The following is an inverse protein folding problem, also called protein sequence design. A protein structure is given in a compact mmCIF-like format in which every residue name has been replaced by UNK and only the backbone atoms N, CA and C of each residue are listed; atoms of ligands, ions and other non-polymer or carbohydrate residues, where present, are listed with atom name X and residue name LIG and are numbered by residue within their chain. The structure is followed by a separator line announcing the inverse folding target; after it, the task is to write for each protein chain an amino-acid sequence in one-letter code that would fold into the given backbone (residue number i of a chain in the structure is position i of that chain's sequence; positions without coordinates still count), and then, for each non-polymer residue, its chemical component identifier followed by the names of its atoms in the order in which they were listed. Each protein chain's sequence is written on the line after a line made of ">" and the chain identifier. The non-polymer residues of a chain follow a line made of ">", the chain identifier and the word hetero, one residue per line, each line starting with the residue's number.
data_IF_763336059058
#
_entry.id   IF_763336059058
#
_cell.length_a   1.000
_cell.length_b   1.000
_cell.length_c   1.000
_cell.angle_alpha   90.00
_cell.angle_beta   90.00
_cell.angle_gamma   90.00
#
_symmetry.space_group_name_H-M   'P 1'
#
loop_
_entity.id
_entity.type
_entity.pdbx_description
1 polymer ?
#
# COMPACT_ATOMS: atom_id res chain seq x y z
N UNK A 1 2.17 6.29 8.42
CA UNK A 1 1.18 6.35 9.83
C UNK A 1 -0.11 6.03 9.31
N UNK A 2 -0.71 7.32 9.31
CA UNK A 2 -2.11 7.48 9.01
C UNK A 2 -2.66 6.34 7.98
N UNK A 3 -2.60 5.85 7.40
CA UNK A 3 -3.12 5.38 6.37
C UNK A 3 -3.47 3.94 7.57
N UNK A 4 -2.38 3.42 8.25
CA UNK A 4 -2.31 1.96 8.98
C UNK A 4 -3.15 2.66 10.18
N UNK A 5 -2.95 3.27 10.73
CA UNK A 5 -3.91 3.42 12.26
C UNK A 5 -4.85 4.42 12.27
N UNK A 6 -5.37 5.08 10.95
CA UNK A 6 -6.84 5.68 11.02
C UNK A 6 -7.85 4.55 11.50
N UNK A 7 -7.75 3.39 11.08
CA UNK A 7 -8.78 2.10 11.37
C UNK A 7 -9.09 2.23 12.46
N UNK A 8 -8.76 2.60 13.70
CA UNK A 8 -8.97 2.71 15.08
C UNK A 8 -10.16 4.06 15.57
N UNK A 9 -9.76 4.36 14.46
CA UNK A 9 -11.45 5.55 14.54
C UNK A 9 -12.64 4.72 15.06
N UNK A 10 -12.87 3.85 14.37
CA UNK A 10 -14.17 3.11 14.00
C UNK A 10 -13.92 2.69 16.38
N UNK A 11 -13.38 1.68 16.39
CA UNK A 11 -12.95 1.39 17.54
C UNK A 11 -13.13 2.60 18.58
N UNK A 12 -12.98 3.81 18.33
CA UNK A 12 -13.35 5.39 19.68
C UNK A 12 -14.60 5.12 19.30
N UNK A 13 -15.23 5.17 18.29
CA UNK A 13 -16.95 5.54 17.81
C UNK A 13 -17.52 4.61 17.95
N UNK A 14 -17.10 3.65 18.07
CA UNK A 14 -18.00 2.34 18.82
C UNK A 14 -17.97 2.49 20.62
N UNK A 15 -16.99 3.13 21.37
CA UNK A 15 -17.07 3.58 22.63
C UNK A 15 -18.27 4.58 22.71
N UNK A 16 -18.80 4.82 22.27
CA UNK A 16 -20.06 6.12 22.04
C UNK A 16 -18.99 7.46 21.57
N UNK A 17 -18.15 7.93 21.68
CA UNK A 17 -17.40 8.91 20.93
C UNK A 17 -17.76 9.41 19.46
N UNK A 18 -17.70 11.04 19.54
CA UNK A 18 -17.84 12.10 18.47
C UNK A 18 -16.56 12.01 17.74
N UNK A 19 -15.83 11.38 16.90
CA UNK A 19 -14.57 11.35 16.62
C UNK A 19 -14.18 12.52 15.84
N UNK A 20 -13.39 12.99 16.09
CA UNK A 20 -12.70 14.09 15.15
C UNK A 20 -11.32 13.69 14.83
N UNK A 21 -10.75 13.19 13.20
CA UNK A 21 -9.83 12.83 13.20
C UNK A 21 -8.90 14.07 12.29
N UNK A 22 -7.77 14.45 12.87
CA UNK A 22 -7.17 15.30 12.75
C UNK A 22 -5.66 14.51 11.67
N UNK A 23 -5.60 14.89 10.18
CA UNK A 23 -5.03 14.01 9.23
C UNK A 23 -4.03 14.99 8.64
N UNK A 24 -2.79 14.72 7.84
CA UNK A 24 -2.11 15.38 6.81
C UNK A 24 -3.11 16.24 6.20
N UNK A 25 -3.13 17.00 5.73
CA UNK A 25 -4.11 17.96 4.47
C UNK A 25 -4.09 17.11 3.39
N UNK A 26 -2.61 16.27 2.25
CA UNK A 26 -3.31 15.63 1.68
C UNK A 26 -3.66 14.48 1.31
N UNK A 27 -3.85 13.82 2.74
CA UNK A 27 -4.68 12.35 2.92
C UNK A 27 -6.49 12.92 3.51
N UNK A 28 -6.84 14.05 3.81
CA UNK A 28 -8.05 14.56 3.53
C UNK A 28 -9.43 13.81 2.82
N UNK A 29 -8.87 13.81 1.39
CA UNK A 29 -9.99 13.38 0.84
C UNK A 29 -9.89 12.16 0.18
N UNK A 30 -8.93 11.17 1.02
CA UNK A 30 -8.80 9.78 0.68
C UNK A 30 -9.43 9.12 1.58
N UNK A 31 -9.43 9.99 2.91
CA UNK A 31 -10.20 9.79 4.31
C UNK A 31 -11.66 10.05 4.63
N UNK A 32 -11.97 10.99 3.46
CA UNK A 32 -13.35 11.97 3.50
C UNK A 32 -14.40 10.23 4.31
N UNK A 33 -14.59 9.51 3.66
CA UNK A 33 -15.37 8.47 4.36
C UNK A 33 -15.19 7.29 5.01
N UNK A 34 -14.28 7.93 5.96
CA UNK A 34 -13.78 6.95 6.73
C UNK A 34 -14.91 6.57 8.15
N UNK A 35 -15.03 4.85 7.89
CA UNK A 35 -16.45 4.70 8.83
C UNK A 35 -15.64 5.29 10.57
N UNK A 36 -16.85 5.68 11.29
CA UNK A 36 -16.53 6.23 12.77
C UNK A 36 -15.70 7.14 13.19
N UNK A 37 -15.20 8.32 11.88
CA UNK A 37 -15.07 9.57 12.24
C UNK A 37 -16.13 10.70 11.32
N UNK A 38 -16.81 11.30 13.08
CA UNK A 38 -17.60 12.90 12.15
C UNK A 38 -17.12 13.77 11.98
N UNK A 39 -16.02 13.81 11.97
CA UNK A 39 -15.62 15.58 11.41
C UNK A 39 -13.86 15.05 11.22
N UNK A 40 -13.82 15.24 9.87
CA UNK A 40 -12.11 15.30 9.65
C UNK A 40 -11.63 16.72 8.78
N UNK A 41 -10.39 16.65 10.01
CA UNK A 41 -9.71 18.01 9.63
C UNK A 41 -8.20 17.69 9.25
N UNK A 42 -8.15 18.83 8.16
CA UNK A 42 -6.52 19.06 8.35
C UNK A 42 -5.60 19.73 9.33
N UNK A 43 -4.65 18.81 9.20
CA UNK A 43 -3.17 19.25 9.94
C UNK A 43 -2.93 20.74 9.91
N UNK A 44 -3.40 21.93 10.73
CA UNK A 44 -2.98 23.33 11.14
C UNK A 44 -4.22 24.00 10.50
N UNK A 45 -5.20 23.17 10.69
CA UNK A 45 -6.96 23.91 10.73
C UNK A 45 -7.46 24.18 11.78
N UNK A 46 -8.36 24.83 12.18
CA UNK A 46 -8.80 25.42 13.40
C UNK A 46 -9.25 23.94 14.35
N UNK A 47 -8.85 23.61 15.69
CA UNK A 47 -9.62 22.76 15.97
C UNK A 47 -10.99 22.75 16.50
N UNK A 48 -12.43 22.34 16.25
CA UNK A 48 -13.07 22.28 17.13
C UNK A 48 -12.89 21.88 18.71
N UNK A 49 -14.12 22.20 19.28
CA UNK A 49 -13.98 21.79 20.96
C UNK A 49 -13.71 20.28 20.93
N UNK A 50 -13.31 19.97 22.25
CA UNK A 50 -13.17 18.52 22.59
C UNK A 50 -12.94 18.47 23.89
N UNK A 51 -13.38 16.98 24.42
CA UNK A 51 -13.08 17.02 25.42
C UNK A 51 -12.11 16.01 25.83
N UNK A 52 -11.62 15.26 24.89
CA UNK A 52 -10.39 14.31 25.33
C UNK A 52 -9.08 14.62 23.74
N UNK A 53 -8.09 14.35 23.37
CA UNK A 53 -7.32 13.83 22.80
C UNK A 53 -6.50 12.78 23.00
N UNK A 54 -6.51 11.90 21.53
CA UNK A 54 -4.98 11.06 21.65
C UNK A 54 -4.33 11.19 20.71
N UNK A 55 -3.19 11.08 20.46
CA UNK A 55 -2.14 10.54 18.98
C UNK A 55 -2.39 9.48 18.72
N UNK A 56 -2.93 9.71 17.38
CA UNK A 56 -3.33 8.31 16.75
C UNK A 56 -2.53 6.89 16.82
N UNK A 57 -1.38 7.03 17.05
CA UNK A 57 -0.33 5.97 17.54
C UNK A 57 -0.27 5.24 18.93
N UNK A 58 -1.25 5.96 19.62
CA UNK A 58 -0.88 5.53 21.05
C UNK A 58 -2.35 5.12 21.22
N UNK A 59 -3.35 4.87 20.15
CA UNK A 59 -4.18 3.99 20.12
C UNK A 59 -4.40 2.64 20.83
N UNK A 60 -3.19 2.45 19.87
CA UNK A 60 -3.47 0.17 20.22
C UNK A 60 -2.67 0.29 21.47
N UNK A 61 -2.00 1.06 22.62
CA UNK A 61 -1.46 0.99 23.53
C UNK A 61 -2.96 1.04 24.46
N UNK A 62 -4.25 2.59 23.94
CA UNK A 62 -5.03 2.43 24.78
C UNK A 62 -6.03 1.48 25.05
N UNK A 63 -6.15 0.91 23.63
CA UNK A 63 -7.24 -0.23 23.47
C UNK A 63 -6.56 -1.56 23.88
N UNK A 64 -5.27 -1.59 24.42
CA UNK A 64 -4.27 -3.14 25.00
C UNK A 64 -4.08 -3.70 23.45
N UNK A 65 -3.81 -2.97 22.40
CA UNK A 65 -3.86 -4.23 21.16
C UNK A 65 -3.09 -5.24 21.68
N UNK A 66 -2.84 -6.65 21.02
CA UNK A 66 -1.78 -7.26 21.09
C UNK A 66 -2.33 -8.13 19.56
N UNK A 67 -1.37 -9.15 19.16
CA UNK A 67 -1.61 -9.90 17.80
C UNK A 67 -2.63 -10.04 18.00
N UNK A 68 -3.65 -11.01 18.65
CA UNK A 68 -4.81 -11.19 18.48
C UNK A 68 -5.98 -10.58 18.45
N UNK A 69 -6.16 -8.98 18.93
CA UNK A 69 -7.14 -8.28 18.67
C UNK A 69 -6.31 -6.57 17.82
N UNK A 70 -5.55 -6.85 17.24
CA UNK A 70 -5.08 -6.14 15.66
C UNK A 70 -6.54 -5.77 15.35
N UNK A 71 -7.38 -4.89 14.87
CA UNK A 71 -8.01 -4.79 14.15
C UNK A 71 -8.04 -4.76 12.43
N UNK A 72 -7.89 -5.97 12.15
CA UNK A 72 -7.92 -6.37 10.81
C UNK A 72 -8.54 -6.86 9.89
N UNK A 73 -9.69 -6.01 10.18
CA UNK A 73 -10.57 -6.50 8.64
C UNK A 73 -9.96 -6.23 7.41
N UNK A 74 -11.25 -6.88 6.24
CA UNK A 74 -10.53 -7.19 5.57
C UNK A 74 -9.93 -5.68 4.47
N UNK A 75 -10.84 -5.02 4.48
CA UNK A 75 -10.58 -3.66 3.86
C UNK A 75 -11.29 -2.64 4.58
N UNK A 76 -10.89 -0.70 4.88
CA UNK A 76 -11.96 -0.04 6.04
C UNK A 76 -10.91 1.07 4.97
N UNK A 77 -10.95 1.01 3.80
CA UNK A 77 -10.47 2.35 3.00
C UNK A 77 -11.25 1.83 1.81
N UNK A 78 -11.94 2.93 0.79
CA UNK A 78 -12.16 2.65 -0.62
C UNK A 78 -12.56 3.96 -1.51
N UNK A 79 -11.97 3.45 -2.81
CA UNK A 79 -11.80 4.21 -3.68
C UNK A 79 -12.69 5.32 -4.30
N UNK A 80 -12.61 6.28 -5.09
CA UNK A 80 -14.02 7.26 -5.36
C UNK A 80 -14.22 6.15 -6.92
N UNK A 81 -15.31 5.76 -6.49
CA UNK A 81 -16.34 5.00 -8.04
C UNK A 81 -15.96 5.93 -9.05
N UNK A 82 -15.77 6.68 -9.68
CA UNK A 82 -15.62 7.54 -10.53
C UNK A 82 -14.26 7.31 -10.74
N UNK A 83 -13.39 7.76 -10.59
CA UNK A 83 -11.64 7.25 -10.40
C UNK A 83 -11.73 5.80 -10.63
N UNK A 84 -12.18 4.88 -9.91
CA UNK A 84 -12.02 3.59 -10.50
C UNK A 84 -12.71 2.96 -11.55
N UNK A 85 -13.69 3.64 -12.09
CA UNK A 85 -14.08 3.39 -13.52
C UNK A 85 -13.15 4.21 -14.69
N UNK A 86 -12.62 5.29 -14.10
CA UNK A 86 -12.12 5.97 -15.60
C UNK A 86 -10.52 5.31 -15.49
N UNK A 87 -9.64 4.68 -14.62
CA UNK A 87 -8.48 3.93 -14.56
C UNK A 87 -8.91 2.29 -14.74
N UNK A 88 -10.46 1.60 -14.77
CA UNK A 88 -10.39 0.60 -15.06
C UNK A 88 -10.51 0.93 -16.98
N UNK A 89 -10.81 1.71 -17.68
CA UNK A 89 -10.91 1.77 -18.68
C UNK A 89 -9.28 2.36 -19.57
N UNK A 90 -8.70 2.82 -18.09
CA UNK A 90 -7.46 3.24 -19.10
C UNK A 90 -6.73 1.87 -19.07
N UNK A 91 -6.56 0.89 -17.94
CA UNK A 91 -5.71 -0.12 -17.35
C UNK A 91 -6.16 -1.30 -18.56
N UNK A 92 -6.29 -1.58 -19.71
CA UNK A 92 -6.71 -2.22 -20.81
C UNK A 92 -5.53 -3.74 -20.87
N UNK A 93 -6.39 -5.09 -21.29
CA UNK A 93 -5.60 -6.08 -21.70
C UNK A 93 -5.94 -6.89 -20.79
N UNK A 94 -5.47 -8.12 -21.46
CA UNK A 94 -5.69 -9.65 -20.65
C UNK A 94 -4.21 -9.82 -20.01
N UNK A 95 -4.96 -10.62 -19.21
CA UNK A 95 -3.72 -11.36 -18.42
C UNK A 95 -3.58 -10.89 -16.71
N UNK A 96 -3.03 -10.94 -15.46
CA UNK A 96 -2.73 -10.77 -14.50
C UNK A 96 -2.08 -9.48 -14.24
N UNK A 97 -3.09 -8.16 -13.80
CA UNK A 97 -3.00 -7.06 -13.99
C UNK A 97 -1.83 -6.99 -12.53
N UNK A 98 -0.87 -6.62 -12.60
CA UNK A 98 0.11 -6.22 -11.54
C UNK A 98 0.90 -4.95 -11.22
N UNK A 99 0.54 -4.37 -9.78
CA UNK A 99 1.16 -3.12 -9.49
C UNK A 99 2.08 -2.83 -9.05
N UNK A 100 2.85 -2.13 -9.49
CA UNK A 100 4.75 -2.33 -8.68
C UNK A 100 4.74 -1.25 -8.55
N UNK A 101 5.66 -1.28 -7.27
CA UNK A 101 6.59 0.20 -6.60
C UNK A 101 7.68 -0.25 -5.95
N UNK A 102 9.30 0.31 -6.32
CA UNK A 102 10.10 0.04 -5.62
C UNK A 102 11.00 0.66 -5.00
N UNK A 103 10.44 1.82 -5.28
CA UNK A 103 11.41 2.72 -4.18
C UNK A 103 10.78 3.33 -3.27
N UNK A 104 11.10 3.95 -2.09
CA UNK A 104 10.74 5.11 -1.02
C UNK A 104 10.96 6.30 -1.13
N UNK A 105 10.79 7.03 -0.10
CA UNK A 105 11.21 8.58 -0.18
C UNK A 105 12.71 8.39 -0.34
N UNK A 106 13.42 9.38 -1.07
CA UNK A 106 14.70 9.31 -0.82
C UNK A 106 15.39 9.96 0.34
N UNK A 107 16.57 10.06 1.56
CA UNK A 107 17.21 10.90 1.95
C UNK A 107 16.87 10.76 3.34
N UNK A 108 16.16 9.64 3.81
CA UNK A 108 15.83 9.08 5.26
C UNK A 108 16.49 7.78 5.79
N UNK A 109 16.63 7.73 7.16
CA UNK A 109 18.05 7.01 7.49
C UNK A 109 16.82 5.77 7.52
N UNK A 110 15.19 5.82 7.27
CA UNK A 110 14.36 4.28 6.94
C UNK A 110 14.67 4.00 5.75
N UNK A 111 14.51 4.92 4.82
CA UNK A 111 15.25 4.18 3.32
C UNK A 111 16.33 2.97 3.32
N UNK A 112 17.36 3.59 4.05
CA UNK A 112 18.22 2.23 4.03
C UNK A 112 18.07 0.77 3.39
N UNK A 113 18.64 0.46 2.67
CA UNK A 113 17.90 -1.60 2.38
C UNK A 113 16.68 -1.84 2.26
N UNK A 114 15.36 -0.72 2.05
CA UNK A 114 14.29 -1.22 2.22
C UNK A 114 13.66 -0.94 0.51
N UNK A 115 14.40 0.01 -0.27
CA UNK A 115 14.49 0.04 -1.58
C UNK A 115 14.96 -0.83 -2.58
N UNK A 116 14.82 -0.59 -3.90
CA UNK A 116 15.35 -1.93 -4.60
C UNK A 116 15.49 -1.67 -6.33
N UNK A 117 15.81 -1.87 -6.91
CA UNK A 117 16.16 -1.81 -8.40
C UNK A 117 14.91 -2.25 -9.38
N UNK A 118 14.10 -1.37 -10.34
CA UNK A 118 12.83 -2.11 -11.14
C UNK A 118 13.01 -3.33 -12.04
N UNK A 119 14.37 -3.36 -12.23
CA UNK A 119 15.49 -4.71 -13.16
C UNK A 119 14.88 -5.52 -12.57
N UNK A 120 14.57 -6.16 -10.86
CA UNK A 120 14.45 -7.34 -10.58
C UNK A 120 13.15 -7.54 -10.91
N UNK A 121 12.09 -6.83 -11.35
CA UNK A 121 10.44 -7.25 -12.10
C UNK A 121 10.95 -8.34 -13.17
N UNK A 122 12.38 -8.21 -13.81
CA UNK A 122 12.21 -8.55 -15.52
C UNK A 122 11.50 -9.88 -15.56
N UNK A 123 12.02 -10.52 -14.69
CA UNK A 123 11.74 -12.36 -14.62
C UNK A 123 10.24 -12.21 -14.53
N UNK A 124 9.85 -11.19 -13.47
CA UNK A 124 7.86 -11.66 -13.76
C UNK A 124 7.61 -10.72 -14.95
N UNK A 125 8.38 -10.19 -15.07
CA UNK A 125 7.55 -8.94 -16.67
C UNK A 125 7.91 -10.26 -17.69
N UNK A 126 8.58 -10.98 -17.65
CA UNK A 126 8.52 -12.05 -18.97
C UNK A 126 7.69 -13.12 -19.17
N UNK A 127 6.45 -13.25 -18.09
CA UNK A 127 5.62 -14.17 -17.94
C UNK A 127 4.55 -13.65 -19.02
N UNK A 128 4.17 -14.68 -19.77
CA UNK A 128 3.64 -14.35 -20.98
C UNK A 128 1.63 -14.31 -20.77
N UNK A 129 1.39 -13.77 -19.08
CA UNK A 129 0.33 -13.48 -18.82
C UNK A 129 -0.07 -11.98 -18.16
N UNK A 130 0.98 -11.74 -17.91
CA UNK A 130 1.29 -10.38 -16.80
C UNK A 130 1.25 -8.74 -17.80
N UNK A 131 1.01 -7.81 -17.11
CA UNK A 131 1.10 -6.96 -16.94
C UNK A 131 1.16 -5.64 -16.12
N UNK A 132 2.37 -5.69 -15.67
CA UNK A 132 3.08 -4.99 -15.33
C UNK A 132 2.80 -3.21 -15.17
N UNK A 133 1.87 -2.30 -14.30
CA UNK A 133 1.68 -1.47 -14.48
C UNK A 133 2.06 -0.59 -12.83
N UNK A 134 3.14 0.45 -13.63
CA UNK A 134 3.65 1.78 -12.55
C UNK A 134 3.19 2.12 -11.19
N UNK A 135 2.77 2.21 -10.38
CA UNK A 135 2.72 2.53 -9.10
C UNK A 135 3.66 4.09 -8.57
N UNK A 136 4.94 3.72 -9.29
CA UNK A 136 5.54 4.73 -8.80
C UNK A 136 5.46 5.69 -9.01
N UNK A 137 5.82 6.74 -8.08
CA UNK A 137 5.92 8.40 -8.23
C UNK A 137 7.21 8.85 -7.71
N UNK A 138 7.46 9.96 -8.44
CA UNK A 138 8.33 10.60 -8.18
C UNK A 138 9.80 10.12 -8.55
N UNK A 139 10.53 9.73 -7.46
CA UNK A 139 11.91 9.51 -6.36
C UNK A 139 11.78 7.82 -7.15
N UNK A 140 12.94 7.36 -7.81
CA UNK A 140 12.78 5.72 -8.98
C UNK A 140 12.26 6.19 -10.08
N UNK A 141 11.21 6.94 -10.24
CA UNK A 141 10.67 6.66 -11.87
C UNK A 141 11.31 6.87 -12.96
N UNK A 142 12.33 7.49 -12.96
CA UNK A 142 13.37 7.56 -14.33
C UNK A 142 13.72 6.23 -14.39
N UNK A 143 13.82 5.47 -13.25
CA UNK A 143 13.96 4.07 -14.12
C UNK A 143 13.32 3.52 -15.04
N UNK A 144 12.37 4.13 -15.14
CA UNK A 144 10.85 3.44 -16.53
C UNK A 144 11.68 4.06 -17.95
N UNK A 145 12.43 4.72 -17.69
CA UNK A 145 13.30 5.17 -19.24
C UNK A 145 14.35 4.24 -19.36
N UNK A 146 14.88 3.60 -18.46
CA UNK A 146 16.23 2.68 -18.58
C UNK A 146 15.97 1.01 -18.48
N UNK A 147 14.65 0.32 -18.60
CA UNK A 147 14.46 -0.91 -18.11
C UNK A 147 15.51 -1.75 -18.88
N UNK A 148 15.60 -2.57 -18.39
CA UNK A 148 16.17 -3.93 -19.20
C UNK A 148 15.37 -4.38 -20.62
N UNK A 149 16.14 -4.71 -21.74
CA UNK A 149 15.68 -4.95 -23.13
C UNK A 149 14.63 -5.98 -22.75
N UNK A 150 13.29 -5.63 -23.16
CA UNK A 150 12.01 -6.47 -23.56
C UNK A 150 11.25 -6.14 -22.60
N UNK A 151 11.57 -5.47 -21.40
CA UNK A 151 10.97 -5.62 -20.11
C UNK A 151 9.84 -4.63 -20.47
N UNK A 152 8.54 -4.59 -19.94
CA UNK A 152 7.59 -3.96 -20.23
C UNK A 152 6.80 -3.29 -19.09
N UNK A 153 6.30 -1.91 -18.83
CA UNK A 153 5.88 -1.58 -17.44
C UNK A 153 4.84 -0.56 -17.65
N UNK A 154 3.52 -0.60 -17.73
CA UNK A 154 2.91 0.32 -18.02
C UNK A 154 2.88 1.65 -17.12
N UNK A 155 3.53 2.97 -17.68
CA UNK A 155 3.55 3.80 -16.96
C UNK A 155 2.63 4.75 -17.18
N UNK A 156 1.89 5.28 -15.81
CA UNK A 156 0.64 5.54 -15.74
C UNK A 156 0.94 7.42 -16.02
N UNK A 157 2.16 8.05 -16.15
CA UNK A 157 2.89 9.26 -16.05
C UNK A 157 2.26 10.54 -15.01
N UNK A 158 2.36 11.96 -15.01
CA UNK A 158 1.76 12.75 -14.59
C UNK A 158 0.56 12.50 -13.92
N UNK A 159 -0.44 12.10 -14.62
CA UNK A 159 -1.71 12.06 -14.29
C UNK A 159 -1.80 11.20 -12.98
N UNK A 160 -1.39 10.20 -12.97
CA UNK A 160 -1.58 9.67 -11.31
C UNK A 160 -1.48 10.46 -9.79
N UNK A 161 -2.83 10.71 -9.60
CA UNK A 161 -2.03 11.75 -7.99
C UNK A 161 -2.21 13.21 -8.15
N UNK A 162 -2.27 13.58 -9.72
CA UNK A 162 -2.63 14.79 -10.06
C UNK A 162 -2.93 15.82 -8.82
N UNK A 163 -4.91 15.56 -8.48
CA UNK A 163 -5.36 15.96 -8.07
C UNK A 163 -5.66 15.34 -6.42
N UNK A 164 -4.76 15.19 -5.62
CA UNK A 164 -4.52 14.82 -4.58
C UNK A 164 -3.84 13.21 -4.03
N UNK A 165 -3.21 13.29 -2.98
CA UNK A 165 -2.47 12.31 -2.58
C UNK A 165 -2.92 10.86 -2.95
N UNK A 166 -2.89 10.27 -3.37
CA UNK A 166 -3.02 8.59 -3.32
C UNK A 166 -4.86 7.99 -3.67
N UNK A 167 -5.14 8.95 -4.08
CA UNK A 167 -6.64 8.91 -4.94
C UNK A 167 -6.88 7.93 -6.22
N UNK A 168 -5.80 8.65 -6.83
CA UNK A 168 -5.81 7.83 -8.22
C UNK A 168 -4.73 6.39 -8.19
N UNK A 169 -3.72 6.64 -6.99
CA UNK A 169 -3.10 4.96 -6.88
C UNK A 169 -4.42 4.17 -6.20
N UNK A 170 -5.44 4.49 -4.78
CA UNK A 170 -6.04 4.02 -4.41
C UNK A 170 -7.34 3.39 -5.93
N UNK A 171 -7.66 4.01 -6.65
CA UNK A 171 -8.39 3.35 -7.32
C UNK A 171 -7.68 3.01 -9.34
N UNK A 172 -6.44 2.87 -9.03
CA UNK A 172 -5.87 1.97 -9.73
C UNK A 172 -5.57 0.67 -8.95
N UNK A 173 -5.24 0.83 -7.90
CA UNK A 173 -4.78 -0.81 -6.84
C UNK A 173 -6.43 -1.36 -6.72
N UNK A 174 -7.31 -0.88 -6.93
CA UNK A 174 -8.84 -1.16 -7.06
C UNK A 174 -8.95 -2.02 -8.15
N UNK A 175 -8.33 -2.06 -9.59
CA UNK A 175 -8.40 -2.44 -10.29
C UNK A 175 -7.37 -3.73 -11.15
N UNK A 176 -6.64 -3.67 -9.71
CA UNK A 176 -5.23 -4.63 -10.15
C UNK A 176 -6.06 -6.05 -9.13
N UNK A 177 -4.69 -6.93 -10.10
CA UNK A 177 -5.35 -8.53 -9.56
C UNK A 177 -4.25 -8.65 -8.18
N UNK A 178 -2.75 -7.52 -8.27
CA UNK A 178 -1.92 -7.73 -7.19
C UNK A 178 -1.25 -6.77 -6.94
N UNK A 179 -1.08 -6.68 -5.73
CA UNK A 179 0.17 -5.07 -5.86
C UNK A 179 1.69 -5.82 -5.23
N UNK A 180 2.79 -5.66 -5.82
CA UNK A 180 3.75 -5.84 -5.40
C UNK A 180 4.80 -4.48 -5.18
N UNK A 181 5.18 -4.44 -3.47
CA UNK A 181 6.01 -2.96 -3.23
C UNK A 181 6.95 -3.44 -2.50
N UNK A 182 7.84 -2.38 -2.42
CA UNK A 182 8.61 -2.25 -0.76
C UNK A 182 7.64 -2.20 0.34
N UNK A 183 8.27 -2.29 1.24
CA UNK A 183 7.61 -1.40 2.83
C UNK A 183 7.69 0.01 2.46
N UNK A 184 6.51 0.57 2.14
CA UNK A 184 6.21 1.69 1.49
C UNK A 184 4.61 2.01 2.05
N UNK A 185 3.98 3.76 1.87
CA UNK A 185 3.03 3.89 2.18
C UNK A 185 1.74 3.17 1.00
N UNK A 186 2.48 2.95 0.18
CA UNK A 186 1.47 1.62 -1.24
C UNK A 186 0.97 0.81 -0.39
N UNK A 187 1.87 0.05 0.54
CA UNK A 187 1.35 -1.43 1.15
C UNK A 187 0.43 -1.01 2.38
N UNK A 188 0.56 -0.26 2.94
CA UNK A 188 -0.62 0.19 3.89
C UNK A 188 -1.86 0.62 3.32
N UNK A 189 -1.79 1.49 2.40
CA UNK A 189 -2.91 1.65 1.14
C UNK A 189 -3.33 0.43 0.66
N UNK A 190 -3.18 -0.63 -0.11
CA UNK A 190 -3.57 -1.79 -0.92
C UNK A 190 -3.85 -2.53 0.29
N UNK A 191 -3.25 -2.92 1.10
CA UNK A 191 -3.82 -3.58 2.43
C UNK A 191 -4.76 -3.14 2.93
N UNK A 192 -5.41 -1.45 3.12
CA UNK A 192 -6.49 -0.89 3.55
C UNK A 192 -7.62 -1.11 2.45
N UNK A 193 -7.18 -1.19 1.20
CA UNK A 193 -8.23 -1.64 0.51
C UNK A 193 -8.59 -2.70 0.27
N UNK A 194 -7.84 -3.86 1.06
CA UNK A 194 -8.63 -5.16 1.31
C UNK A 194 -7.58 -5.87 -0.19
N UNK A 195 -6.57 -5.06 -1.42
CA UNK A 195 -6.41 -5.90 -2.26
C UNK A 195 -5.04 -6.46 -2.08
N UNK A 196 -4.92 -8.01 -2.53
CA UNK A 196 -3.95 -8.89 -2.45
C UNK A 196 -2.56 -8.26 -2.72
N UNK A 197 -1.67 -8.01 -1.95
CA UNK A 197 -0.35 -7.93 -2.00
C UNK A 197 0.35 -8.19 -1.91
N UNK A 198 1.50 -8.35 -1.86
CA UNK A 198 2.80 -8.88 -1.53
C UNK A 198 4.19 -7.75 -1.49
N UNK A 199 4.53 -7.66 -0.26
CA UNK A 199 5.80 -6.68 0.13
C UNK A 199 7.07 -7.23 0.20
N UNK A 200 7.54 -6.58 -0.36
CA UNK A 200 9.38 -7.35 -0.72
C UNK A 200 10.31 -6.21 0.88
N UNK A 201 10.21 -7.30 1.62
CA UNK A 201 10.83 -6.78 2.98
C UNK A 201 12.62 -6.68 3.04
N UNK A 202 13.20 -5.92 3.16
CA UNK A 202 14.78 -6.22 3.96
C UNK A 202 14.98 -7.09 4.59
N UNK A 203 16.20 -7.22 4.96
CA UNK A 203 16.57 -8.32 6.12
C UNK A 203 16.19 -8.47 7.27
N UNK A 204 16.11 -7.35 8.32
CA UNK A 204 15.70 -6.82 8.99
C UNK A 204 14.84 -5.31 9.14
N UNK A 205 13.14 -5.96 8.60
CA UNK A 205 12.57 -5.35 8.41
C UNK A 205 11.71 -4.53 10.09
N UNK A 206 11.04 -3.73 9.42
CA UNK A 206 10.72 -2.91 10.41
C UNK A 206 9.52 -3.75 11.30
N UNK A 207 9.55 -3.00 12.31
CA UNK A 207 8.36 -3.78 13.43
C UNK A 207 7.18 -4.24 13.31
N UNK A 208 6.57 -3.47 12.60
CA UNK A 208 4.94 -4.31 12.23
C UNK A 208 5.08 -5.73 11.28
N UNK A 209 6.08 -5.54 10.45
CA UNK A 209 5.91 -6.72 10.06
C UNK A 209 6.44 -7.96 10.42
N UNK A 210 7.18 -8.40 11.86
CA UNK A 210 8.10 -9.20 12.97
C UNK A 210 8.64 -9.83 11.66
N UNK A 211 9.32 -10.94 12.26
CA UNK A 211 10.36 -11.19 11.75
C UNK A 211 9.81 -12.88 11.12
N UNK A 212 8.88 -13.99 11.85
CA UNK A 212 9.20 -15.20 11.43
C UNK A 212 7.73 -15.73 10.86
N UNK A 213 6.96 -14.86 9.91
CA UNK A 213 5.97 -14.88 9.45
C UNK A 213 5.76 -14.27 8.00
N UNK A 214 5.20 -14.75 7.41
CA UNK A 214 4.30 -14.51 5.87
C UNK A 214 3.69 -13.47 5.75
N UNK A 215 2.53 -13.77 6.58
CA UNK A 215 0.94 -13.19 5.98
C UNK A 215 1.88 -12.03 7.19
N UNK A 216 0.76 -10.85 7.14
CA UNK A 216 0.60 -10.03 7.69
C UNK A 216 -0.49 -9.77 9.34
N UNK A 217 -0.39 -9.89 10.75
CA UNK A 217 -1.18 -9.35 11.09
C UNK A 217 -2.21 -8.12 11.34
N UNK A 218 -1.55 -7.13 10.59
CA UNK A 218 -2.44 -5.45 9.99
C UNK A 218 -3.34 -5.65 8.95
N UNK A 219 -3.25 -6.60 7.85
CA UNK A 219 -3.72 -6.53 6.81
C UNK A 219 -4.00 -8.25 6.52
N UNK A 220 -5.35 -8.93 6.39
CA UNK A 220 -5.05 -10.24 5.82
C UNK A 220 -4.83 -10.81 3.99
N UNK A 221 -4.85 -9.17 3.44
CA UNK A 221 -4.74 -9.31 2.02
C UNK A 221 -2.78 -9.59 1.77
N UNK A 222 -2.10 -9.51 2.83
CA UNK A 222 -0.69 -9.46 2.36
C UNK A 222 -0.32 -10.32 2.78
N UNK A 223 0.42 -10.80 1.87
CA UNK A 223 1.89 -11.97 1.74
C UNK A 223 3.42 -11.14 1.49
N UNK A 224 4.80 -11.34 3.33
CA UNK A 224 5.27 -10.84 2.97
C UNK A 224 6.31 -11.93 2.93
N UNK A 225 7.50 -10.88 1.58
CA UNK A 225 8.85 -11.80 1.25
C UNK A 225 9.89 -11.06 1.99
N UNK A 226 11.12 -12.08 2.62
CA UNK A 226 11.96 -11.05 3.12
C UNK A 226 13.18 -11.72 2.34
N UNK A 227 13.86 -10.41 2.53
CA UNK A 227 15.63 -11.33 2.31
C UNK A 227 15.55 -12.25 3.21
N UNK A 228 16.99 -12.86 2.59
CA UNK A 228 17.79 -13.94 3.74
C UNK A 228 18.74 -13.73 4.08
N UNK A 229 19.65 -12.84 3.41
CA UNK A 229 20.48 -12.02 3.45
C UNK A 229 20.61 -10.84 2.92
N UNK A 230 21.44 -9.77 4.03
CA UNK A 230 21.42 -8.05 3.60
C UNK A 230 21.53 -8.14 2.07
N UNK A 231 21.40 -7.06 1.50
CA UNK A 231 20.65 -6.59 0.29
C UNK A 231 20.70 -7.57 -0.87
N UNK A 232 20.35 -8.78 -0.37
CA UNK A 232 20.17 -9.84 -1.47
C UNK A 232 18.71 -10.11 -1.53
N UNK A 233 18.19 -9.16 -3.13
CA UNK A 233 17.16 -9.03 -3.47
C UNK A 233 16.66 -10.50 -4.48
N UNK A 234 17.30 -11.16 -5.26
CA UNK A 234 17.15 -11.96 -6.41
C UNK A 234 16.68 -12.84 -5.67
N UNK A 235 16.88 -13.62 -4.84
CA UNK A 235 16.02 -15.01 -4.19
C UNK A 235 14.69 -14.80 -3.93
N UNK A 236 14.18 -13.13 -3.25
CA UNK A 236 12.82 -12.53 -3.15
C UNK A 236 11.76 -12.25 -4.20
N UNK A 237 12.53 -11.82 -5.50
CA UNK A 237 11.77 -11.90 -6.63
C UNK A 237 11.63 -13.09 -7.55
N UNK A 238 13.10 -14.08 -7.37
CA UNK A 238 12.40 -15.40 -7.99
C UNK A 238 11.26 -16.33 -7.16
N UNK A 239 11.40 -16.33 -5.89
CA UNK A 239 10.53 -16.91 -5.19
C UNK A 239 8.83 -16.03 -5.61
N UNK A 240 8.73 -14.60 -5.87
CA UNK A 240 7.68 -14.26 -6.02
C UNK A 240 7.13 -14.44 -8.24
N UNK A 241 8.28 -14.77 -8.65
CA UNK A 241 7.78 -15.29 -10.12
C UNK A 241 7.31 -16.98 -9.73
N UNK A 242 8.11 -17.81 -8.96
CA UNK A 242 7.57 -19.19 -8.91
C UNK A 242 6.10 -18.84 -8.20
N UNK A 243 5.61 -18.06 -7.06
CA UNK A 243 4.37 -18.01 -7.10
C UNK A 243 3.32 -17.22 -8.07
N UNK A 244 3.67 -16.63 -8.63
CA UNK A 244 3.00 -16.24 -9.85
C UNK A 244 2.30 -17.20 -10.66
N UNK A 245 3.77 -18.22 -11.15
CA UNK A 245 3.49 -18.98 -12.15
C UNK A 245 2.53 -20.13 -11.77
N UNK A 246 2.34 -19.89 -10.26
CA UNK A 246 1.69 -21.00 -9.65
C UNK A 246 -0.04 -20.65 -9.47
N UNK A 247 -0.40 -19.55 -9.49
CA UNK A 247 -1.47 -19.24 -9.35
C UNK A 247 -2.51 -20.00 -10.87
N UNK A 248 -3.48 -20.39 -10.32
CA UNK A 248 -4.15 -21.17 -11.64
C UNK A 248 -5.24 -19.87 -12.17
N UNK A 249 -4.70 -19.87 -13.66
CA UNK A 249 -6.00 -18.94 -14.39
C UNK A 249 -6.89 -18.95 -14.38
N UNK A 250 -7.82 -17.58 -14.03
CA UNK A 250 -8.68 -17.36 -13.49
C UNK A 250 -9.46 -17.07 -11.53
N UNK A 251 -7.96 -17.49 -10.98
CA UNK A 251 -8.05 -17.50 -9.21
C UNK A 251 -7.59 -16.49 -8.62
N UNK A 252 -8.04 -15.21 -9.41
CA UNK A 252 -7.06 -13.97 -8.56
C UNK A 252 -8.07 -12.87 -8.69
#
# INVERSE_FOLDING_TARGET
>A
DTIQFCRYAKMVSDLGANVILEVQKPLVRLLKDLTGVSTLIAKGDPLPEFDFHCPMLSLPLAFKTDLNSIPSAKSYLEAEAERVAYWKNRIKGDGIKIGIAWQGSHGTKIDIGRSFELKLFKNIADLNNVQLISLQKGYGSEQLRNMPQGMQVMDLGEELDADGAFLDSAAVITNLDLVITSDTALAHLAGALGIKTWVALKFVPEWRWMLDRQDSPWYPSLKLYRQEKMDEWASVFDQMQIDINSIPYGSI
#
